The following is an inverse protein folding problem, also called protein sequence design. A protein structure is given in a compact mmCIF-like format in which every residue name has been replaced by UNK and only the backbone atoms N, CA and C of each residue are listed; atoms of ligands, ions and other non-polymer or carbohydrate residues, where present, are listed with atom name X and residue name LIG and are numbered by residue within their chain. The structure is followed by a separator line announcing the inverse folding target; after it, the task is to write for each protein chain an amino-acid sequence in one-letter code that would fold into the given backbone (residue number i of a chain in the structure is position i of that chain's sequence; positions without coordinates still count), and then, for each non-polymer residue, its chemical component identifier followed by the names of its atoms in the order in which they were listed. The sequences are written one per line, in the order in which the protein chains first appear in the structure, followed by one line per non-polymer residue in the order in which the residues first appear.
data_IF_698895070780
#
_entry.id   IF_698895070780
#
_cell.length_a   1.000
_cell.length_b   1.000
_cell.length_c   1.000
_cell.angle_alpha   90.00
_cell.angle_beta   90.00
_cell.angle_gamma   90.00
#
_symmetry.space_group_name_H-M   'P 1'
#
loop_
_entity.id
_entity.type
_entity.pdbx_description
1 polymer ?
#
# COMPACT_ATOMS: atom_id res chain seq x y z
N UNK A 1 7.25 -14.67 -14.33
CA UNK A 1 6.24 -13.65 -14.45
C UNK A 1 5.86 -13.51 -12.82
N UNK A 2 5.64 -12.55 -12.57
CA UNK A 2 5.44 -12.09 -11.05
C UNK A 2 3.21 -11.99 -11.34
N UNK A 3 2.51 -12.53 -10.33
CA UNK A 3 1.05 -11.65 -10.55
C UNK A 3 0.72 -11.59 -8.99
N UNK A 4 -0.45 -10.62 -8.96
CA UNK A 4 -1.13 -10.12 -7.76
C UNK A 4 -2.47 -10.83 -7.84
N UNK A 5 -3.27 -11.43 -6.59
CA UNK A 5 -4.37 -11.63 -6.74
C UNK A 5 -5.39 -11.53 -5.54
N UNK A 6 -6.38 -11.88 -5.26
CA UNK A 6 -7.13 -11.78 -4.45
C UNK A 6 -7.69 -13.44 -4.46
N UNK A 7 -7.63 -13.88 -3.15
CA UNK A 7 -8.43 -15.49 -2.98
C UNK A 7 -9.21 -15.71 -1.95
N UNK A 8 -10.24 -15.88 -2.16
CA UNK A 8 -10.87 -16.61 -0.68
C UNK A 8 -10.34 -17.84 0.06
N UNK A 9 -10.43 -17.32 1.19
CA UNK A 9 -10.00 -18.04 2.30
C UNK A 9 -11.26 -18.85 2.94
N UNK A 10 -10.73 -20.18 3.46
CA UNK A 10 -11.55 -21.25 3.97
C UNK A 10 -12.86 -20.52 4.85
N UNK A 11 -11.95 -19.40 5.60
CA UNK A 11 -12.79 -18.37 6.40
C UNK A 11 -13.81 -17.63 5.78
N UNK A 12 -13.74 -17.25 4.49
CA UNK A 12 -14.55 -16.44 3.90
C UNK A 12 -14.05 -14.86 3.73
N UNK A 13 -12.75 -14.96 4.33
CA UNK A 13 -11.90 -13.54 3.72
C UNK A 13 -11.46 -13.63 2.22
N UNK A 14 -11.12 -12.36 2.23
CA UNK A 14 -10.43 -12.39 0.42
C UNK A 14 -8.93 -11.64 0.95
N UNK A 15 -8.27 -12.66 0.53
CA UNK A 15 -6.57 -12.50 0.84
C UNK A 15 -6.12 -12.10 -0.67
N UNK A 16 -5.28 -11.03 -0.31
CA UNK A 16 -4.08 -11.26 -1.28
C UNK A 16 -3.12 -11.54 -1.58
N UNK A 17 -2.73 -12.10 -2.76
CA UNK A 17 -1.54 -13.57 -2.80
C UNK A 17 -0.53 -12.76 -3.65
N UNK A 18 0.68 -12.81 -3.45
CA UNK A 18 1.95 -12.67 -4.43
C UNK A 18 2.38 -13.88 -5.09
N UNK A 19 2.19 -14.27 -6.16
CA UNK A 19 2.65 -15.54 -7.19
C UNK A 19 3.63 -15.29 -7.79
N UNK A 20 4.90 -16.40 -7.74
CA UNK A 20 5.48 -16.78 -8.83
C UNK A 20 6.12 -18.39 -9.10
N UNK A 21 6.03 -18.07 -10.71
CA UNK A 21 6.24 -20.06 -11.43
C UNK A 21 7.13 -20.46 -10.52
N UNK A 22 8.32 -19.87 -9.97
CA UNK A 22 9.08 -20.78 -8.90
C UNK A 22 8.44 -21.24 -7.71
N UNK A 23 7.96 -19.71 -7.02
CA UNK A 23 8.12 -20.17 -5.74
C UNK A 23 6.34 -20.90 -5.22
N UNK A 24 5.30 -20.24 -6.40
CA UNK A 24 4.26 -20.75 -5.87
C UNK A 24 3.36 -19.38 -5.50
N UNK A 25 2.12 -19.31 -4.24
CA UNK A 25 1.38 -18.31 -3.69
C UNK A 25 2.29 -18.64 -2.84
N UNK A 26 2.48 -16.56 -2.64
CA UNK A 26 2.69 -16.12 -1.21
C UNK A 26 1.57 -15.37 -0.24
N UNK A 27 0.73 -15.84 1.12
CA UNK A 27 0.20 -14.33 1.35
C UNK A 27 0.91 -13.49 1.94
N UNK A 28 0.19 -12.53 1.39
CA UNK A 28 0.85 -10.62 1.62
C UNK A 28 -0.08 -10.41 3.16
N UNK A 29 -0.75 -11.33 3.46
CA UNK A 29 -0.79 -10.96 4.75
C UNK A 29 -2.25 -9.35 4.81
N UNK A 30 -2.30 -9.23 5.96
CA UNK A 30 -3.52 -8.41 6.10
C UNK A 30 -2.89 -7.69 7.78
N UNK A 31 -3.50 -6.20 7.42
CA UNK A 31 -3.58 -5.21 8.86
C UNK A 31 -4.49 -5.88 9.75
N UNK A 32 -4.40 -6.13 11.18
CA UNK A 32 -4.60 -6.36 12.19
C UNK A 32 -6.38 -5.66 12.16
N UNK A 33 -7.50 -6.37 12.26
CA UNK A 33 -9.12 -6.24 12.45
C UNK A 33 -9.72 -5.80 11.13
N UNK A 34 -8.99 -6.45 10.07
CA UNK A 34 -9.08 -5.96 8.70
C UNK A 34 -10.20 -7.40 8.38
N UNK A 35 -10.98 -7.58 7.35
CA UNK A 35 -11.55 -8.77 7.26
C UNK A 35 -11.00 -8.76 6.06
N UNK A 36 -10.24 -8.29 5.06
CA UNK A 36 -9.87 -8.81 3.91
C UNK A 36 -8.92 -7.79 3.15
N UNK A 37 -7.64 -8.25 2.26
CA UNK A 37 -6.71 -7.68 1.64
C UNK A 37 -6.89 -7.71 0.06
N UNK A 38 -6.59 -6.32 -0.40
CA UNK A 38 -6.30 -6.16 -2.10
C UNK A 38 -5.12 -5.85 -2.04
N UNK A 39 -4.80 -6.76 -3.17
CA UNK A 39 -3.39 -6.13 -3.90
C UNK A 39 -3.67 -5.35 -5.29
N UNK A 40 -3.35 -4.77 -5.48
CA UNK A 40 -3.22 -3.44 -6.26
C UNK A 40 -2.18 -3.05 -7.74
N UNK A 41 -0.77 -3.48 -6.97
CA UNK A 41 -0.36 -2.93 -7.96
C UNK A 41 1.15 -3.74 -7.69
N UNK A 42 1.99 -4.67 -8.58
CA UNK A 42 3.32 -4.95 -8.19
C UNK A 42 4.33 -4.73 -9.28
N UNK A 43 5.76 -4.39 -8.79
CA UNK A 43 6.78 -3.98 -9.83
C UNK A 43 7.45 -5.02 -9.89
N UNK A 44 8.53 -5.06 -10.95
CA UNK A 44 9.61 -5.84 -11.26
C UNK A 44 10.97 -6.39 -10.59
N UNK A 45 10.54 -5.17 -9.05
CA UNK A 45 11.44 -5.93 -7.61
C UNK A 45 10.45 -6.75 -7.33
N UNK A 46 9.73 -7.26 -7.23
CA UNK A 46 8.59 -8.14 -6.08
C UNK A 46 7.88 -6.88 -5.36
N UNK A 47 7.92 -5.62 -5.48
CA UNK A 47 7.29 -4.91 -4.32
C UNK A 47 5.66 -4.54 -4.96
N UNK A 48 5.27 -4.80 -3.31
CA UNK A 48 3.70 -5.12 -3.89
C UNK A 48 3.11 -4.03 -3.14
N UNK A 49 2.03 -3.36 -3.82
CA UNK A 49 1.03 -1.74 -2.73
C UNK A 49 -0.24 -2.76 -2.98
N UNK A 50 -1.46 -1.95 -1.83
CA UNK A 50 -2.64 -2.13 -1.97
C UNK A 50 -3.35 -1.44 -0.53
N UNK A 51 -4.54 -2.31 -0.44
CA UNK A 51 -5.00 -1.94 0.78
C UNK A 51 -5.48 -3.16 1.62
N UNK A 52 -5.61 -3.06 2.87
CA UNK A 52 -6.24 -4.18 3.78
C UNK A 52 -7.35 -3.23 4.25
N UNK A 53 -8.78 -3.76 4.07
CA UNK A 53 -10.07 -3.24 4.23
C UNK A 53 -10.82 -4.29 5.34
N UNK A 54 -12.04 -2.63 5.85
CA UNK A 54 -13.06 -3.51 6.87
C UNK A 54 -13.51 -2.31 7.13
N UNK A 55 -13.32 -1.67 8.39
CA UNK A 55 -14.26 -0.48 8.57
C UNK A 55 -13.66 0.80 8.19
N UNK A 56 -11.66 0.21 7.98
CA UNK A 56 -10.90 1.89 7.57
C UNK A 56 -9.94 1.02 6.71
N UNK A 57 -9.84 1.45 5.43
CA UNK A 57 -8.87 1.10 4.65
C UNK A 57 -8.01 1.38 5.13
N UNK A 58 -6.55 0.14 4.65
CA UNK A 58 -5.34 0.76 5.00
C UNK A 58 -4.27 0.29 4.43
N UNK A 59 -3.66 1.05 3.63
CA UNK A 59 -2.91 1.02 2.42
C UNK A 59 -1.77 0.50 2.92
N UNK A 60 -0.58 -0.52 2.30
CA UNK A 60 0.21 -1.05 2.63
C UNK A 60 1.32 -1.22 1.45
N UNK A 61 2.67 -1.46 2.10
CA UNK A 61 3.42 -1.72 1.50
C UNK A 61 4.19 -3.01 1.75
N UNK A 62 4.30 -4.06 0.35
CA UNK A 62 4.90 -5.43 0.66
C UNK A 62 5.90 -5.97 -0.02
N UNK A 63 7.33 -6.51 0.70
CA UNK A 63 8.37 -7.23 -0.03
C UNK A 63 8.48 -8.43 0.49
N UNK A 64 9.04 -9.76 -0.13
CA UNK A 64 9.38 -10.55 0.74
C UNK A 64 10.47 -10.61 1.92
N UNK A 65 11.29 -9.75 1.98
CA UNK A 65 11.67 -9.51 2.87
C UNK A 65 11.36 -9.07 4.10
N UNK A 66 10.16 -7.71 3.63
CA UNK A 66 9.91 -6.91 4.95
C UNK A 66 8.46 -7.54 5.23
N UNK A 67 7.68 -8.12 4.86
CA UNK A 67 6.51 -8.82 5.19
C UNK A 67 5.35 -7.59 4.65
N UNK A 68 4.18 -7.75 5.46
CA UNK A 68 3.01 -6.81 5.50
C UNK A 68 3.48 -5.15 5.78
N UNK A 69 3.53 -3.83 5.46
CA UNK A 69 3.82 -3.05 6.32
C UNK A 69 2.79 -2.16 6.14
N UNK A 70 2.09 -1.76 6.95
CA UNK A 70 0.96 -0.76 6.61
C UNK A 70 1.84 0.80 6.63
N UNK A 71 1.10 1.63 5.75
CA UNK A 71 1.22 2.66 5.10
C UNK A 71 1.05 4.15 6.52
N UNK A 72 1.93 5.23 6.40
CA UNK A 72 1.39 6.22 6.98
C UNK A 72 0.65 6.77 5.89
N UNK A 73 -0.85 7.90 6.89
CA UNK A 73 -1.39 8.37 6.29
C UNK A 73 -1.39 10.14 6.61
N UNK A 74 -2.07 11.11 6.06
CA UNK A 74 -1.79 12.72 6.60
C UNK A 74 -2.51 12.75 7.23
N UNK A 75 -2.59 11.81 8.44
CA UNK A 75 -3.24 12.46 9.76
C UNK A 75 -4.73 11.47 10.04
N UNK A 76 -5.21 11.34 8.92
CA UNK A 76 -6.69 10.71 9.32
C UNK A 76 -5.46 9.10 9.37
N UNK A 77 -7.59 8.59 9.51
CA UNK A 77 -7.76 6.43 10.13
C UNK A 77 -7.59 6.22 8.35
N UNK A 78 -7.56 6.43 7.14
CA UNK A 78 -7.55 5.36 5.76
C UNK A 78 -6.80 5.80 4.98
N UNK A 79 -6.06 4.89 4.08
CA UNK A 79 -5.62 5.32 3.03
C UNK A 79 -5.84 3.98 2.10
N UNK A 80 -5.57 4.32 0.93
CA UNK A 80 -5.38 3.12 0.03
C UNK A 80 -4.08 3.65 -1.18
N UNK A 81 -3.48 2.25 -1.45
CA UNK A 81 -2.44 2.40 -2.35
C UNK A 81 -2.92 2.08 -3.80
N UNK A 82 -2.31 2.13 -4.74
CA UNK A 82 -2.99 1.80 -6.30
C UNK A 82 -2.24 1.47 -7.40
N UNK A 83 -1.09 2.34 -7.13
CA UNK A 83 -0.11 2.10 -8.23
C UNK A 83 1.56 2.07 -7.53
N UNK A 84 2.93 1.40 -8.15
CA UNK A 84 3.67 1.57 -7.76
C UNK A 84 4.41 1.44 -9.22
N UNK A 85 5.65 2.51 -8.68
CA UNK A 85 6.76 2.30 -10.08
C UNK A 85 8.36 1.73 -9.93
N UNK A 86 8.88 1.35 -10.77
CA UNK A 86 10.14 0.82 -11.19
C UNK A 86 10.82 1.29 -10.15
N UNK A 87 10.48 3.30 -9.56
CA UNK A 87 11.63 3.73 -8.89
C UNK A 87 10.98 3.36 -7.28
N UNK A 88 10.06 2.46 -6.87
CA UNK A 88 9.56 2.34 -5.64
C UNK A 88 8.30 3.47 -4.82
N UNK A 89 8.12 4.77 -5.86
CA UNK A 89 7.30 5.19 -5.99
C UNK A 89 5.58 4.93 -6.09
N UNK A 90 4.53 5.32 -4.50
CA UNK A 90 3.97 5.05 -4.40
C UNK A 90 2.88 6.27 -4.36
N UNK A 91 1.57 5.64 -5.86
CA UNK A 91 0.57 6.34 -5.70
C UNK A 91 -1.17 5.94 -5.02
N UNK A 92 -1.35 7.23 -4.07
CA UNK A 92 -2.83 6.53 -4.06
C UNK A 92 -3.72 7.53 -3.49
N UNK A 93 -4.74 7.27 -2.37
CA UNK A 93 -4.91 8.40 -1.66
C UNK A 93 -4.83 8.68 0.08
N UNK A 94 -5.03 9.48 0.73
CA UNK A 94 -4.97 9.59 2.64
C UNK A 94 -6.02 10.37 3.09
N UNK A 95 -6.72 10.03 3.75
CA UNK A 95 -7.29 10.70 4.81
C UNK A 95 -6.06 11.89 5.84
N UNK A 96 -6.94 13.31 5.72
CA UNK A 96 -5.81 14.22 6.73
C UNK A 96 -6.52 14.22 8.13
N UNK A 97 -6.60 14.87 8.51
CA UNK A 97 -6.48 14.70 10.27
C UNK A 97 -8.04 15.46 10.39
N UNK A 98 -8.40 16.64 8.99
CA UNK A 98 -9.55 17.14 9.61
C UNK A 98 -10.68 16.10 9.05
N UNK A 99 -10.47 14.92 8.09
CA UNK A 99 -11.60 13.77 7.21
C UNK A 99 -11.40 13.91 5.85
N UNK A 100 -10.92 14.98 4.94
CA UNK A 100 -11.32 14.83 3.55
C UNK A 100 -9.89 13.84 3.42
N UNK A 101 -10.04 13.07 1.88
CA UNK A 101 -9.14 12.27 1.62
C UNK A 101 -8.62 13.00 0.50
N UNK A 102 -6.93 13.35 0.48
CA UNK A 102 -6.70 13.76 -0.93
C UNK A 102 -5.38 12.57 -1.18
N UNK A 103 -5.36 12.73 -2.61
CA UNK A 103 -4.15 12.58 -3.48
C UNK A 103 -2.74 12.11 -2.61
N UNK A 104 -2.23 11.30 -2.58
CA UNK A 104 -0.85 10.90 -1.72
C UNK A 104 -0.24 10.36 -2.51
N UNK A 105 1.42 10.62 -2.62
CA UNK A 105 2.32 9.69 -2.88
C UNK A 105 3.46 9.60 -1.84
N UNK A 106 4.06 8.48 -1.85
CA UNK A 106 4.92 7.81 -1.14
C UNK A 106 6.07 7.74 -1.90
N UNK A 107 7.32 8.39 -1.18
CA UNK A 107 8.60 8.20 -2.36
C UNK A 107 9.09 6.65 -1.57
N UNK A 108 10.32 6.76 -2.55
CA UNK A 108 10.94 4.91 -1.77
C UNK A 108 11.43 5.95 -0.56
N UNK A 109 10.98 4.62 0.36
CA UNK A 109 11.40 4.61 1.93
C UNK A 109 12.57 4.20 2.17
N UNK A 110 13.47 3.99 1.37
CA UNK A 110 14.49 3.51 1.63
C UNK A 110 15.77 4.91 1.31
N UNK A 111 15.37 6.11 0.57
CA UNK A 111 16.00 7.37 -0.15
C UNK A 111 15.12 8.70 0.61
N UNK A 112 14.30 8.21 1.55
CA UNK A 112 14.37 9.47 2.34
C UNK A 112 15.35 9.66 3.02
N UNK A 113 15.96 10.91 2.67
CA UNK A 113 16.97 12.02 3.78
C UNK A 113 16.87 13.03 4.42
N UNK A 114 15.57 13.17 4.37
CA UNK A 114 14.73 14.01 5.08
C UNK A 114 13.62 13.57 6.05
N UNK A 115 13.71 13.42 6.92
CA UNK A 115 12.75 12.82 7.78
C UNK A 115 12.66 13.57 8.93
N UNK A 116 11.01 14.25 8.48
CA UNK A 116 10.39 15.56 9.36
C UNK A 116 9.91 13.89 10.73
N UNK A 117 9.76 13.98 11.83
CA UNK A 117 9.13 13.37 12.86
C UNK A 117 9.63 12.19 12.21
N UNK A 118 10.06 11.28 11.60
CA UNK A 118 9.95 10.07 11.08
C UNK A 118 9.77 9.72 10.17
N UNK A 119 8.72 10.66 9.42
CA UNK A 119 7.91 10.75 8.33
C UNK A 119 8.21 10.70 6.99
N UNK A 120 7.74 10.06 6.15
CA UNK A 120 8.30 10.18 4.23
C UNK A 120 6.54 9.74 3.64
N UNK A 121 6.34 11.27 3.41
CA UNK A 121 4.93 11.35 3.02
C UNK A 121 5.22 12.94 1.58
N UNK A 122 5.08 13.08 0.70
CA UNK A 122 5.20 13.89 0.13
C UNK A 122 3.86 14.18 -0.12
N UNK A 123 3.37 15.54 0.32
CA UNK A 123 1.96 16.21 -0.30
C UNK A 123 2.62 17.15 -1.09
N UNK A 124 2.35 16.78 -2.37
CA UNK A 124 2.22 17.75 -3.08
C UNK A 124 0.75 18.51 -3.31
N UNK A 125 0.96 19.54 -3.07
CA UNK A 125 -0.78 20.22 -3.49
C UNK A 125 -0.25 20.80 -4.81
N UNK A 126 -1.14 19.89 -5.86
CA UNK A 126 -1.42 19.83 -6.63
C UNK A 126 -2.02 21.93 -6.50
N UNK A 127 -1.03 23.12 -7.02
CA UNK A 127 -1.55 24.05 -7.27
C UNK A 127 -2.03 24.20 -8.65
N UNK A 128 -3.60 24.53 -8.50
CA UNK A 128 -4.35 24.78 -9.91
C UNK A 128 -3.37 25.49 -11.08
N UNK A 129 -3.36 24.57 -12.02
CA UNK A 129 -2.39 25.30 -13.36
C UNK A 129 -3.26 26.98 -13.17
N UNK A 130 -2.21 27.96 -12.83
CA UNK A 130 -2.38 29.14 -13.84
C UNK A 130 -2.07 29.80 -15.09
#
# INVERSE_FOLDING_TARGET
MVDIGTASTTTGAFEAFFWTKQAGTRDIGAAPHQSYTTGRAVNDKDEVVGFSGGNVAVAFYWTRASGFRPMQTLGGATAGAFGINESSIIAGYSATSSGPTHAALWPDREKCTRRISGHCLAERRVTPWG
#
